data_IF_191709190515
#
_entry.id   IF_191709190515
#
_cell.length_a   1.000
_cell.length_b   1.000
_cell.length_c   1.000
_cell.angle_alpha   90.00
_cell.angle_beta   90.00
_cell.angle_gamma   90.00
#
_symmetry.space_group_name_H-M   'P 1'
#
loop_
_entity.id
_entity.type
_entity.pdbx_description
1 polymer ?
#
# COMPACT_ATOMS: atom_id res chain seq x y z
N UNK A 1 -0.08 2.43 16.95
CA UNK A 1 -0.12 3.44 16.11
C UNK A 1 0.12 2.55 14.34
N UNK A 2 -1.21 2.53 13.95
CA UNK A 2 -0.68 1.99 12.27
C UNK A 2 0.39 2.82 11.74
N UNK A 3 1.54 2.74 11.81
CA UNK A 3 2.65 3.21 10.67
C UNK A 3 2.33 3.54 9.48
N UNK A 4 1.52 4.98 9.43
CA UNK A 4 1.85 5.49 7.83
C UNK A 4 0.40 5.23 7.13
N UNK A 5 -0.11 3.97 7.67
CA UNK A 5 -1.50 3.33 6.74
C UNK A 5 -2.92 4.26 7.17
N UNK A 6 -3.87 4.66 6.17
CA UNK A 6 -4.85 5.63 6.42
C UNK A 6 -5.70 4.56 6.09
N UNK A 7 -5.76 4.18 7.35
CA UNK A 7 -7.46 3.36 7.22
C UNK A 7 -8.67 3.79 6.71
N UNK A 8 -9.38 5.08 7.23
CA UNK A 8 -10.25 5.76 6.48
C UNK A 8 -10.34 5.61 5.34
N UNK A 9 -9.69 5.82 4.64
CA UNK A 9 -9.44 5.91 3.44
C UNK A 9 -9.44 4.77 2.73
N UNK A 10 -8.36 3.99 3.19
CA UNK A 10 -9.14 2.30 2.62
C UNK A 10 -10.59 2.13 2.69
N UNK A 11 -10.87 2.15 4.28
CA UNK A 11 -12.67 2.01 3.64
C UNK A 11 -12.97 2.50 3.03
N UNK A 12 -13.04 4.00 2.87
CA UNK A 12 -13.69 4.36 1.89
C UNK A 12 -13.66 3.99 0.57
N UNK A 13 -12.65 3.59 -0.22
CA UNK A 13 -12.13 3.06 -1.37
C UNK A 13 -12.87 1.71 -1.59
N UNK A 14 -12.57 1.35 -0.36
CA UNK A 14 -13.28 -0.22 -0.35
C UNK A 14 -14.97 -0.52 -0.32
N UNK A 15 -15.59 -0.22 -0.28
CA UNK A 15 -17.05 0.27 -0.17
C UNK A 15 -17.31 -1.55 0.81
N UNK A 16 -17.78 -1.41 1.68
CA UNK A 16 -18.64 -2.73 2.65
C UNK A 16 -17.27 -3.58 2.56
N UNK A 17 -16.12 -2.90 3.60
CA UNK A 17 -15.27 -3.45 3.73
C UNK A 17 -15.18 -2.72 5.55
N UNK A 18 -14.69 -3.50 6.18
CA UNK A 18 -14.45 -3.17 7.66
C UNK A 18 -13.01 -3.62 8.39
N UNK A 19 -13.20 -2.83 9.95
CA UNK A 19 -11.90 -3.79 10.64
C UNK A 19 -12.73 -4.93 10.70
N UNK A 20 -11.88 -5.67 11.49
CA UNK A 20 -12.00 -7.17 12.33
C UNK A 20 -11.35 -6.83 13.10
N UNK A 21 -10.19 -6.43 13.12
CA UNK A 21 -8.88 -5.53 14.34
C UNK A 21 -8.93 -4.35 13.98
N UNK A 22 -7.48 -3.58 14.96
CA UNK A 22 -7.06 -2.74 14.60
C UNK A 22 -6.25 -2.58 13.62
N UNK A 23 -5.51 -2.98 13.03
CA UNK A 23 -4.81 -3.60 11.77
C UNK A 23 -5.06 -4.71 10.90
N UNK A 24 -6.28 -4.76 10.40
CA UNK A 24 -6.86 -5.61 10.21
C UNK A 24 -8.13 -5.32 9.67
N UNK A 25 -8.39 -5.53 8.01
CA UNK A 25 -9.35 -4.64 7.21
C UNK A 25 -10.09 -6.28 6.60
N UNK A 26 -11.34 -6.36 6.61
CA UNK A 26 -11.90 -7.61 6.29
C UNK A 26 -12.55 -6.87 4.75
N UNK A 27 -11.94 -7.59 3.40
CA UNK A 27 -12.27 -7.19 1.97
C UNK A 27 -13.22 -7.74 1.09
N UNK A 28 -14.30 -7.14 0.51
CA UNK A 28 -15.36 -7.89 -0.13
C UNK A 28 -14.68 -8.69 -1.15
N UNK A 29 -14.81 -9.71 -1.66
CA UNK A 29 -13.96 -10.60 -2.67
C UNK A 29 -13.76 -10.21 -4.22
N UNK A 30 -14.70 -9.50 -4.38
CA UNK A 30 -14.90 -8.97 -5.51
C UNK A 30 -13.96 -7.45 -5.99
N UNK A 31 -13.43 -7.06 -4.61
CA UNK A 31 -12.81 -5.99 -4.59
C UNK A 31 -11.54 -6.11 -4.17
N UNK A 32 -10.75 -7.09 -4.45
CA UNK A 32 -9.64 -8.05 -4.29
C UNK A 32 -8.40 -7.66 -4.97
N UNK A 33 -8.63 -6.86 -6.61
CA UNK A 33 -7.84 -6.18 -7.28
C UNK A 33 -7.49 -4.56 -6.79
N UNK A 34 -8.56 -4.40 -6.35
CA UNK A 34 -8.47 -2.77 -5.97
C UNK A 34 -7.55 -2.69 -4.69
N UNK A 35 -8.36 -3.69 -3.86
CA UNK A 35 -7.41 -3.76 -2.47
C UNK A 35 -5.98 -3.80 -2.37
N UNK A 36 -5.18 -4.72 -3.54
CA UNK A 36 -3.89 -4.99 -3.54
C UNK A 36 -3.52 -3.54 -4.18
N UNK A 37 -3.84 -3.19 -5.51
CA UNK A 37 -3.53 -2.41 -5.63
C UNK A 37 -3.16 -0.91 -4.63
N UNK A 38 -3.97 -0.54 -3.94
CA UNK A 38 -4.13 0.18 -2.86
C UNK A 38 -3.02 -0.26 -1.80
N UNK A 39 -2.37 -1.34 -1.11
CA UNK A 39 -2.08 -1.36 -0.68
C UNK A 39 -0.59 -1.40 -1.19
N UNK A 40 -0.22 -2.14 -2.33
CA UNK A 40 1.04 -2.72 -3.45
C UNK A 40 1.64 -1.41 -3.72
N UNK A 41 0.96 -1.00 -4.38
CA UNK A 41 1.49 0.42 -5.33
C UNK A 41 2.39 0.93 -5.11
N UNK A 42 2.10 2.00 -3.71
CA UNK A 42 3.29 2.83 -2.94
C UNK A 42 4.61 1.78 -2.66
N UNK A 43 4.13 0.54 -2.38
CA UNK A 43 5.13 -0.02 -1.63
C UNK A 43 6.34 -0.13 -2.95
N UNK A 44 5.68 -0.56 -4.23
CA UNK A 44 6.51 -1.35 -5.31
C UNK A 44 6.83 0.42 -5.90
N UNK A 45 6.08 1.28 -5.83
CA UNK A 45 7.31 3.16 -6.11
C UNK A 45 8.19 3.15 -5.42
N UNK A 46 8.01 3.27 -3.74
CA UNK A 46 9.44 3.46 -3.25
C UNK A 46 10.11 2.68 -3.04
N UNK A 47 9.95 0.82 -3.67
CA UNK A 47 11.18 0.24 -3.68
C UNK A 47 11.88 0.25 -5.17
N UNK A 48 11.40 1.26 -6.71
CA UNK A 48 11.46 1.66 -7.73
C UNK A 48 12.63 2.60 -7.37
N UNK A 49 11.98 3.72 -6.37
CA UNK A 49 12.61 5.07 -5.86
C UNK A 49 14.33 4.63 -5.48
N UNK A 50 14.05 3.89 -4.25
CA UNK A 50 15.03 3.02 -3.59
C UNK A 50 16.26 2.67 -4.74
N UNK A 51 15.67 1.70 -5.88
CA UNK A 51 16.15 1.35 -6.62
C UNK A 51 16.89 1.80 -7.48
N UNK A 52 16.53 3.29 -8.04
CA UNK A 52 17.01 4.51 -8.88
C UNK A 52 18.20 5.27 -8.49
N UNK A 53 18.40 5.43 -6.95
CA UNK A 53 18.87 5.99 -6.17
C UNK A 53 20.15 5.28 -6.11
N UNK A 54 19.98 3.91 -5.95
CA UNK A 54 21.42 2.94 -6.06
C UNK A 54 22.08 3.21 -6.71
N UNK A 55 21.30 2.95 -8.29
CA UNK A 55 21.91 2.77 -9.03
C UNK A 55 22.61 4.24 -9.82
N UNK A 56 21.81 5.15 -9.53
CA UNK A 56 22.76 6.64 -9.38
C UNK A 56 23.81 6.87 -8.71
N UNK A 57 24.12 6.29 -7.64
CA UNK A 57 25.50 6.16 -6.79
C UNK A 57 26.24 4.90 -7.22
N UNK A 58 26.01 4.37 -7.91
CA UNK A 58 26.96 3.36 -8.79
C UNK A 58 27.53 3.71 -9.91
N UNK A 59 26.88 4.87 -10.92
CA UNK A 59 26.99 5.47 -11.74
C UNK A 59 28.50 6.35 -11.52
N UNK A 60 28.14 6.74 -10.05
CA UNK A 60 29.23 8.14 -9.55
C UNK A 60 30.80 7.39 -9.30
N UNK A 61 31.08 6.58 -8.98
CA UNK A 61 32.57 5.29 -8.39
C UNK A 61 32.78 4.69 -10.22
#
# INVERSE_FOLDING_TARGET
DPRGVDFPYLLTMLHDSFMSRPNVIVVPGGKMEMAIQLCITPLLQQLMDRRGRARQMEGLY
#
